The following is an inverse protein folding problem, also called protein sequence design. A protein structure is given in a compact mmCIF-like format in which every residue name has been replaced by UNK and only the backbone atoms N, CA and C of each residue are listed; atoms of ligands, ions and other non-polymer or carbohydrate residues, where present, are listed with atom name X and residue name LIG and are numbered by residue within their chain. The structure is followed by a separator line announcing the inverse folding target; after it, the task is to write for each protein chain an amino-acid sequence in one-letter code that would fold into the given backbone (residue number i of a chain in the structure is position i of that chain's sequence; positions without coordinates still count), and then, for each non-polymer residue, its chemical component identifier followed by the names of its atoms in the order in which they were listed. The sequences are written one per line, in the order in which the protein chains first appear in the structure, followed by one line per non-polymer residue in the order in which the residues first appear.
data_IF_846320332468
#
_entry.id   IF_846320332468
#
_cell.length_a   1.000
_cell.length_b   1.000
_cell.length_c   1.000
_cell.angle_alpha   90.00
_cell.angle_beta   90.00
_cell.angle_gamma   90.00
#
_symmetry.space_group_name_H-M   'P 1'
#
loop_
_entity.id
_entity.type
_entity.pdbx_description
1 polymer ?
#
# COMPACT_ATOMS: atom_id res chain seq x y z
N UNK A 1 1.92 -9.99 16.22
CA UNK A 1 1.61 -10.00 14.50
C UNK A 1 0.35 -10.56 14.30
N UNK A 2 -0.74 -9.59 14.49
CA UNK A 2 -1.99 -9.96 13.76
C UNK A 2 -1.85 -8.98 12.18
N UNK A 3 -1.07 -8.97 11.28
CA UNK A 3 -1.97 -8.38 9.81
C UNK A 3 -2.65 -9.37 9.92
N UNK A 4 -3.44 -7.93 9.49
CA UNK A 4 -4.74 -8.46 8.26
C UNK A 4 -4.30 -9.59 7.53
N UNK A 5 -4.75 -10.93 7.03
CA UNK A 5 -4.84 -11.42 6.09
C UNK A 5 -4.93 -10.86 4.73
N UNK A 6 -4.29 -10.21 4.34
CA UNK A 6 -5.00 -10.34 2.41
C UNK A 6 -4.79 -11.44 1.86
N UNK A 7 -5.52 -12.29 1.73
CA UNK A 7 -6.06 -13.12 0.99
C UNK A 7 -5.57 -12.82 -0.74
N UNK A 8 -4.37 -13.04 -1.00
CA UNK A 8 -3.90 -14.33 -1.30
C UNK A 8 -4.33 -15.01 -2.40
N UNK A 9 -6.06 -15.15 -2.69
CA UNK A 9 -6.81 -16.04 -3.54
C UNK A 9 -6.18 -14.68 -5.04
N UNK A 10 -6.30 -15.04 -6.01
CA UNK A 10 -6.03 -14.58 -7.11
C UNK A 10 -7.58 -14.04 -7.95
N UNK A 11 -8.38 -14.67 -7.49
CA UNK A 11 -10.08 -14.31 -7.79
C UNK A 11 -10.81 -12.95 -6.95
N UNK A 12 -9.95 -12.82 -5.59
CA UNK A 12 -10.63 -11.84 -4.71
C UNK A 12 -9.53 -10.57 -4.71
N UNK A 13 -8.33 -10.36 -5.48
CA UNK A 13 -7.63 -9.20 -5.76
C UNK A 13 -7.60 -8.36 -6.96
N UNK A 14 -7.35 -7.17 -6.59
CA UNK A 14 -6.84 -6.34 -7.40
C UNK A 14 -5.10 -6.38 -7.37
N UNK A 15 -4.05 -6.00 -8.30
CA UNK A 15 -2.59 -5.72 -8.20
C UNK A 15 -2.65 -4.77 -8.99
N UNK A 16 -1.97 -3.80 -8.81
CA UNK A 16 -2.05 -2.64 -9.81
C UNK A 16 -0.23 -2.36 -9.81
N UNK A 17 0.00 -1.95 -11.18
CA UNK A 17 1.94 -2.25 -10.98
C UNK A 17 1.65 -0.62 -12.04
N UNK A 18 2.52 0.20 -10.99
CA UNK A 18 3.13 1.77 -11.61
C UNK A 18 4.11 1.84 -11.93
N UNK A 19 4.84 2.25 -13.21
CA UNK A 19 6.29 2.61 -13.25
C UNK A 19 6.61 3.72 -12.68
N UNK A 20 7.83 3.61 -11.47
CA UNK A 20 8.21 5.05 -10.84
C UNK A 20 9.55 5.61 -11.41
N UNK A 21 10.52 4.73 -11.94
CA UNK A 21 11.92 5.05 -12.62
C UNK A 21 12.02 3.95 -13.62
N UNK A 22 13.36 4.19 -14.48
CA UNK A 22 13.51 2.93 -15.09
C UNK A 22 13.80 2.15 -14.61
N UNK A 23 14.30 1.76 -13.49
CA UNK A 23 14.56 0.50 -12.43
C UNK A 23 13.82 0.25 -11.56
N UNK A 24 12.59 0.97 -11.50
CA UNK A 24 11.87 0.51 -10.55
C UNK A 24 10.08 1.06 -10.28
N UNK A 25 9.43 0.25 -9.57
CA UNK A 25 8.12 0.23 -10.15
C UNK A 25 7.33 0.22 -8.37
N UNK A 26 6.36 0.46 -8.63
CA UNK A 26 5.38 0.75 -7.54
C UNK A 26 4.16 -0.31 -7.48
N UNK A 27 4.71 -1.54 -6.51
CA UNK A 27 3.49 -2.63 -6.85
C UNK A 27 1.96 -2.92 -5.62
N UNK A 28 0.90 -2.50 -6.08
CA UNK A 28 -0.22 -2.25 -5.13
C UNK A 28 -0.78 -3.56 -4.89
N UNK A 29 -1.29 -4.02 -3.78
CA UNK A 29 -2.38 -4.88 -3.92
C UNK A 29 -3.25 -4.24 -3.14
N UNK A 30 -4.75 -4.11 -3.40
CA UNK A 30 -5.90 -3.95 -2.47
C UNK A 30 -6.43 -4.92 -2.06
N UNK A 31 -6.72 -5.37 -1.03
CA UNK A 31 -7.55 -6.16 0.01
C UNK A 31 -8.86 -5.48 0.47
N UNK A 32 -9.70 -6.39 -0.09
CA UNK A 32 -11.25 -5.88 0.26
C UNK A 32 -11.38 -6.29 1.93
N UNK A 33 -12.04 -5.16 2.23
CA UNK A 33 -12.20 -4.78 4.19
C UNK A 33 -13.45 -4.11 4.23
N UNK A 34 -14.30 -4.39 3.14
CA UNK A 34 -15.78 -4.70 3.88
C UNK A 34 -16.15 -2.76 3.29
N UNK A 35 -17.74 -2.27 3.44
CA UNK A 35 -18.45 -1.39 3.64
C UNK A 35 -17.56 -0.37 2.50
N UNK A 36 -17.08 -0.21 1.48
CA UNK A 36 -16.40 0.81 0.85
C UNK A 36 -15.19 1.61 1.33
N UNK A 37 -14.07 -0.02 1.83
CA UNK A 37 -12.95 0.62 2.21
C UNK A 37 -12.44 -0.82 1.74
N UNK A 38 -10.78 -0.23 1.20
CA UNK A 38 -9.71 -0.97 1.06
C UNK A 38 -8.85 -0.70 1.92
N UNK A 39 -8.33 -2.02 2.22
CA UNK A 39 -6.82 -2.11 2.92
C UNK A 39 -5.62 -1.97 1.57
N UNK A 40 -4.89 -0.76 1.71
CA UNK A 40 -3.65 -1.62 0.30
C UNK A 40 -2.35 -1.89 0.73
N UNK A 41 -1.70 -2.29 0.26
CA UNK A 41 -0.43 -2.93 0.80
C UNK A 41 0.12 -2.35 -0.32
N UNK A 42 1.55 -1.70 -0.06
CA UNK A 42 2.35 -1.71 -1.73
C UNK A 42 3.84 -1.62 -1.18
N UNK A 43 4.07 -2.42 -2.26
CA UNK A 43 5.81 -2.39 -2.25
C UNK A 43 6.85 -1.48 -4.04
N UNK A 44 7.99 -1.34 -3.61
CA UNK A 44 9.09 -0.71 -4.25
C UNK A 44 9.59 -1.79 -4.68
N UNK A 45 9.28 -2.15 -6.05
CA UNK A 45 9.92 -3.51 -6.70
C UNK A 45 10.86 -2.95 -7.72
N UNK A 46 11.79 -3.57 -7.73
CA UNK A 46 13.00 -3.69 -8.62
C UNK A 46 12.75 -4.21 -9.92
N UNK A 47 13.29 -3.56 -10.98
CA UNK A 47 12.64 -4.00 -12.65
C UNK A 47 13.95 -4.57 -13.65
N UNK A 48 14.97 -4.35 -12.38
CA UNK A 48 16.41 -5.17 -13.28
C UNK A 48 16.89 -6.05 -12.10
N UNK A 49 17.87 -6.98 -12.60
CA UNK A 49 18.40 -8.35 -11.76
C UNK A 49 18.98 -7.21 -10.44
N UNK A 50 19.88 -7.73 -9.50
CA UNK A 50 18.96 -8.31 -8.54
C UNK A 50 17.25 -7.57 -8.16
N UNK A 51 16.13 -8.97 -8.73
CA UNK A 51 14.93 -8.40 -8.01
C UNK A 51 15.03 -8.40 -6.46
N UNK A 52 14.27 -6.65 -6.12
CA UNK A 52 14.50 -6.84 -4.87
C UNK A 52 12.48 -6.09 -4.91
N UNK A 53 11.99 -6.73 -3.06
CA UNK A 53 10.93 -5.69 -2.87
C UNK A 53 11.59 -4.75 -1.52
N UNK A 54 10.38 -4.17 -1.37
CA UNK A 54 10.60 -2.98 -0.16
C UNK A 54 9.38 -2.11 -0.09
N UNK A 55 9.05 -2.89 1.13
CA UNK A 55 7.45 -2.16 1.44
C UNK A 55 7.73 -0.99 1.84
N UNK A 56 6.36 -0.53 1.54
CA UNK A 56 6.17 0.76 2.00
C UNK A 56 4.88 1.23 3.01
N UNK A 57 5.37 1.43 3.93
CA UNK A 57 4.61 1.64 5.23
C UNK A 57 4.58 3.05 5.85
N UNK A 58 3.01 3.62 5.92
CA UNK A 58 2.94 5.06 6.97
C UNK A 58 3.04 4.28 8.49
N UNK A 59 4.12 5.56 9.07
CA UNK A 59 4.35 5.53 10.51
C UNK A 59 4.31 6.84 11.17
N UNK A 60 3.73 6.75 11.77
CA UNK A 60 3.11 7.54 13.04
C UNK A 60 4.79 8.03 13.54
N UNK A 61 5.02 9.51 13.55
CA UNK A 61 6.18 10.06 14.33
C UNK A 61 6.52 9.79 15.56
N UNK A 62 5.27 9.52 16.23
CA UNK A 62 5.01 9.34 17.92
C UNK A 62 4.42 8.25 18.31
N UNK A 63 4.77 7.52 19.35
CA UNK A 63 4.21 6.51 20.15
C UNK A 63 2.81 7.02 20.30
N UNK A 64 1.84 6.04 19.83
CA UNK A 64 0.56 6.68 20.41
C UNK A 64 0.11 5.44 21.32
N UNK A 65 0.53 4.86 22.33
CA UNK A 65 0.78 3.75 23.28
C UNK A 65 0.04 2.25 23.05
N UNK A 66 0.17 1.95 21.51
CA UNK A 66 -0.11 0.86 20.81
C UNK A 66 1.52 0.04 20.88
N UNK A 67 0.97 -1.64 20.04
CA UNK A 67 1.88 -1.77 20.36
C UNK A 67 2.97 -1.94 18.64
N UNK A 68 2.03 -1.26 17.79
CA UNK A 68 3.07 -0.65 16.61
C UNK A 68 2.41 0.64 16.24
N UNK A 69 3.66 1.62 15.63
CA UNK A 69 3.37 3.26 15.25
C UNK A 69 3.09 2.79 13.85
N UNK A 70 2.90 1.57 13.25
CA UNK A 70 2.58 1.74 11.39
C UNK A 70 1.05 1.54 11.64
N UNK A 71 0.64 2.26 10.33
CA UNK A 71 -0.71 2.81 9.77
C UNK A 71 -0.75 1.76 8.51
N UNK A 72 -2.21 1.09 8.84
CA UNK A 72 -2.77 0.58 7.23
C UNK A 72 -2.77 2.06 6.21
N UNK A 73 -2.69 1.53 4.74
CA UNK A 73 -2.97 2.19 3.53
C UNK A 73 -4.29 2.06 3.78
N UNK A 74 -4.97 3.07 4.04
CA UNK A 74 -6.28 2.93 3.75
C UNK A 74 -7.34 3.46 2.02
N UNK A 75 -7.74 2.34 1.12
CA UNK A 75 -8.08 3.24 0.19
C UNK A 75 -7.19 4.49 -0.43
N UNK A 76 -6.06 3.69 -0.72
CA UNK A 76 -4.50 4.48 -1.05
C UNK A 76 -4.60 4.74 -3.24
N UNK A 77 -4.16 4.99 -3.37
CA UNK A 77 -4.18 5.21 -4.94
C UNK A 77 -3.05 6.18 -5.35
N UNK A 78 -2.61 6.00 -6.37
CA UNK A 78 -1.10 6.41 -6.87
C UNK A 78 -1.52 7.66 -8.21
N UNK A 79 -1.75 8.77 -7.66
CA UNK A 79 -1.54 9.94 -8.87
C UNK A 79 -0.77 10.04 -9.56
N UNK A 80 -0.44 9.70 -10.74
CA UNK A 80 0.79 9.25 -11.77
C UNK A 80 0.77 10.97 -12.40
N UNK A 81 0.06 11.89 -12.09
CA UNK A 81 0.15 13.76 -12.43
C UNK A 81 1.42 13.98 -11.64
N UNK A 82 1.06 14.23 -10.44
CA UNK A 82 2.16 14.51 -9.35
C UNK A 82 2.81 13.57 -9.01
N UNK A 83 2.76 12.07 -9.05
CA UNK A 83 3.64 10.84 -8.40
C UNK A 83 3.65 10.99 -7.01
N UNK A 84 2.63 11.18 -6.36
CA UNK A 84 2.18 10.86 -5.23
C UNK A 84 1.23 9.67 -4.91
N UNK A 85 1.82 9.03 -4.02
CA UNK A 85 0.76 7.71 -3.15
C UNK A 85 0.03 7.88 -2.49
N UNK A 86 -1.26 8.83 -2.51
CA UNK A 86 -2.34 9.21 -1.88
C UNK A 86 -2.66 8.32 -1.03
N UNK A 87 -3.45 8.31 0.15
CA UNK A 87 -4.17 7.90 0.88
C UNK A 87 -5.82 8.94 1.50
N UNK A 88 -6.87 8.20 0.86
CA UNK A 88 -8.12 9.18 1.26
C UNK A 88 -8.64 8.26 2.98
N UNK A 89 -8.29 9.39 3.41
CA UNK A 89 -8.77 9.53 4.68
C UNK A 89 -10.35 9.53 4.69
N UNK A 90 -11.36 8.89 5.11
CA UNK A 90 -12.72 8.92 4.82
C UNK A 90 -13.02 9.80 6.28
N UNK A 91 -13.22 11.34 6.03
CA UNK A 91 -13.64 12.06 7.47
C UNK A 91 -12.70 13.56 7.24
N UNK A 92 -12.09 13.96 6.34
CA UNK A 92 -11.62 15.35 6.38
C UNK A 92 -12.17 16.13 5.12
N UNK A 93 -13.84 16.34 5.39
CA UNK A 93 -14.71 17.86 4.43
C UNK A 93 -14.34 18.88 5.49
#
# INVERSE_FOLDING_TARGET
MNGLRCSLDPLRREVNVTALTDDKALMMISCEAGAYNTIDLAWIVSRKKPLASRPVRLRLPFNNGQETNELELMNATFDEKSRELVTLAKGAD
#
